data_IF_309399560472
#
_entry.id   IF_309399560472
#
_cell.length_a   1.000
_cell.length_b   1.000
_cell.length_c   1.000
_cell.angle_alpha   90.00
_cell.angle_beta   90.00
_cell.angle_gamma   90.00
#
_symmetry.space_group_name_H-M   'P 1'
#
loop_
_entity.id
_entity.type
_entity.pdbx_description
1 polymer ?
#
# COMPACT_ATOMS: atom_id res chain seq x y z
N UNK A 1 1.94 8.86 13.26
CA UNK A 1 0.84 7.83 13.51
C UNK A 1 0.11 7.53 12.25
N UNK A 2 -0.20 8.33 11.29
CA UNK A 2 -1.53 7.72 10.52
C UNK A 2 -0.36 6.89 9.26
N UNK A 3 0.92 7.32 9.14
CA UNK A 3 1.56 6.64 8.19
C UNK A 3 2.33 5.42 8.86
N UNK A 4 2.41 5.57 10.21
CA UNK A 4 2.94 3.95 10.36
C UNK A 4 2.02 3.15 10.23
N UNK A 5 0.88 3.53 11.10
CA UNK A 5 -0.05 2.43 11.53
C UNK A 5 -0.91 2.14 9.84
N UNK A 6 -1.30 3.51 8.99
CA UNK A 6 -1.94 2.89 7.30
C UNK A 6 -0.64 1.91 6.83
N UNK A 7 0.76 2.05 6.48
CA UNK A 7 1.19 1.59 5.99
C UNK A 7 1.90 0.13 6.59
N UNK A 8 2.05 0.21 7.72
CA UNK A 8 2.64 -1.12 8.22
C UNK A 8 1.09 -2.05 8.15
N UNK A 9 -0.10 -1.39 8.79
CA UNK A 9 -1.30 -2.45 8.61
C UNK A 9 -1.52 -3.31 7.00
N UNK A 10 -1.52 -1.98 5.87
CA UNK A 10 -1.57 -2.24 4.80
C UNK A 10 -0.26 -3.14 3.72
N UNK A 11 0.51 -3.47 4.84
CA UNK A 11 1.81 -4.12 4.41
C UNK A 11 1.30 -5.15 4.81
N UNK A 12 1.22 -5.69 6.38
CA UNK A 12 1.05 -6.81 7.16
C UNK A 12 -0.18 -7.41 6.81
N UNK A 13 -1.32 -7.06 6.30
CA UNK A 13 -2.80 -7.24 6.14
C UNK A 13 -2.97 -8.00 4.56
N UNK A 14 -2.41 -7.35 3.49
CA UNK A 14 -2.49 -7.41 2.27
C UNK A 14 -1.61 -7.58 1.84
N UNK A 15 0.01 -7.06 1.61
CA UNK A 15 1.29 -7.03 0.76
C UNK A 15 1.69 -8.27 0.92
N UNK A 16 1.85 -8.90 2.51
CA UNK A 16 2.38 -10.14 2.92
C UNK A 16 1.36 -11.65 2.77
N UNK A 17 0.43 -11.63 3.17
CA UNK A 17 -0.73 -12.33 2.28
C UNK A 17 -0.53 -12.30 1.20
N UNK A 18 -0.39 -11.68 -0.29
CA UNK A 18 -0.80 -11.83 -1.57
C UNK A 18 1.02 -12.06 -2.00
N UNK A 19 2.03 -11.32 -1.35
CA UNK A 19 3.17 -12.14 -2.03
C UNK A 19 3.27 -13.26 -1.62
N UNK A 20 3.31 -14.25 -0.02
CA UNK A 20 3.15 -15.37 0.22
C UNK A 20 2.12 -16.63 -0.85
N UNK A 21 1.01 -15.67 -1.36
CA UNK A 21 0.36 -16.54 -2.44
C UNK A 21 1.14 -16.69 -3.67
N UNK A 22 1.68 -15.96 -3.87
CA UNK A 22 2.54 -15.89 -5.39
C UNK A 22 3.71 -16.61 -5.31
N UNK A 23 4.43 -16.71 -4.06
CA UNK A 23 5.50 -17.54 -3.86
C UNK A 23 5.41 -19.00 -3.57
N UNK A 24 3.79 -19.27 -3.35
CA UNK A 24 3.64 -20.60 -3.68
C UNK A 24 2.92 -21.04 -4.79
N UNK A 25 2.70 -20.26 -6.17
CA UNK A 25 2.32 -20.57 -7.22
C UNK A 25 3.88 -20.87 -8.04
N UNK A 26 3.10 -22.22 -9.07
CA UNK A 26 4.12 -22.69 -10.08
C UNK A 26 4.10 -21.76 -11.01
N UNK A 27 5.03 -20.99 -11.27
CA UNK A 27 5.09 -20.39 -12.41
C UNK A 27 4.57 -20.80 -13.81
N UNK A 28 5.10 -22.38 -14.17
CA UNK A 28 4.98 -22.89 -15.62
C UNK A 28 3.68 -23.85 -15.42
N UNK A 29 2.56 -23.53 -14.73
CA UNK A 29 1.79 -23.90 -14.78
C UNK A 29 1.14 -22.83 -16.09
N UNK A 30 -0.41 -23.66 -16.55
CA UNK A 30 -1.10 -22.34 -17.67
C UNK A 30 -1.51 -21.41 -16.46
N UNK A 31 -2.37 -21.45 -15.48
CA UNK A 31 -3.08 -20.42 -14.82
C UNK A 31 -2.26 -19.55 -14.27
N UNK A 32 -0.56 -19.53 -14.20
CA UNK A 32 0.53 -18.63 -13.85
C UNK A 32 0.04 -16.82 -14.77
N UNK A 33 -0.42 -17.00 -15.64
CA UNK A 33 -0.75 -15.66 -16.47
C UNK A 33 -2.21 -14.90 -15.94
N UNK A 34 -3.30 -15.72 -15.60
CA UNK A 34 -4.10 -14.89 -14.82
C UNK A 34 -4.08 -14.48 -13.60
N UNK A 35 -3.19 -15.39 -12.63
CA UNK A 35 -3.21 -15.30 -11.27
C UNK A 35 -2.26 -14.22 -11.28
N UNK A 36 -1.25 -13.49 -11.99
CA UNK A 36 -0.42 -12.78 -12.01
C UNK A 36 -0.90 -11.38 -12.74
N UNK A 37 -1.79 -11.23 -13.66
CA UNK A 37 -2.28 -10.27 -13.51
C UNK A 37 -3.93 -9.53 -12.50
N UNK A 38 -3.97 -10.97 -11.58
CA UNK A 38 -5.01 -10.67 -10.04
C UNK A 38 -3.70 -9.97 -9.34
N UNK A 39 -2.83 -10.58 -8.87
CA UNK A 39 -1.98 -10.02 -7.95
C UNK A 39 -1.42 -8.73 -8.44
N UNK A 40 -1.23 -8.86 -10.16
CA UNK A 40 -0.64 -7.19 -10.21
C UNK A 40 -1.76 -6.15 -9.89
N UNK A 41 -2.98 -6.17 -10.01
CA UNK A 41 -4.32 -5.63 -9.50
C UNK A 41 -4.55 -5.15 -8.11
N UNK A 42 -4.36 -6.29 -7.42
CA UNK A 42 -4.23 -6.08 -6.32
C UNK A 42 -3.42 -5.27 -5.56
N UNK A 43 -2.02 -5.60 -5.93
CA UNK A 43 -1.03 -5.30 -5.20
C UNK A 43 -0.84 -3.59 -5.63
N UNK A 44 -0.86 -3.07 -6.88
CA UNK A 44 -1.47 -1.81 -7.12
C UNK A 44 -2.46 -1.17 -6.68
N UNK A 45 -3.23 -1.17 -6.34
CA UNK A 45 -4.13 -0.88 -5.07
C UNK A 45 -3.49 -0.70 -3.83
N UNK A 46 -3.47 -1.74 -3.26
CA UNK A 46 -2.94 -1.43 -1.91
C UNK A 46 -1.67 -0.52 -1.91
N UNK A 47 -0.68 -0.60 -2.78
CA UNK A 47 0.18 0.39 -3.01
C UNK A 47 -0.23 2.00 -2.80
N UNK A 48 -1.53 2.26 -3.29
CA UNK A 48 -1.81 3.39 -4.25
C UNK A 48 -2.28 3.72 -2.58
N UNK A 49 -2.85 2.93 -1.58
CA UNK A 49 -3.18 2.87 -0.17
C UNK A 49 -2.04 3.64 0.79
N UNK A 50 -1.01 2.84 0.86
CA UNK A 50 -0.05 3.40 1.53
C UNK A 50 0.57 4.51 1.02
N UNK A 51 0.65 5.28 -0.15
CA UNK A 51 0.96 6.10 -0.98
C UNK A 51 -0.01 7.38 -0.54
N UNK A 52 -1.17 7.29 -0.74
CA UNK A 52 -2.01 7.76 0.25
C UNK A 52 -1.54 8.41 1.51
N UNK A 53 -1.64 7.06 2.54
CA UNK A 53 -1.73 6.80 4.03
C UNK A 53 -0.50 7.80 4.03
N UNK A 54 0.28 7.74 3.66
CA UNK A 54 2.31 8.20 3.52
C UNK A 54 2.29 10.07 3.15
N UNK A 55 1.03 10.51 2.06
CA UNK A 55 1.45 11.93 1.50
C UNK A 55 0.36 12.72 2.81
N UNK A 56 -1.32 11.93 3.22
CA UNK A 56 -2.10 12.97 4.38
C UNK A 56 -1.51 13.43 5.39
N UNK A 57 -0.18 12.53 6.03
CA UNK A 57 0.15 13.20 7.38
C UNK A 57 1.31 14.24 7.18
N UNK A 58 2.36 14.62 6.07
CA UNK A 58 2.86 15.47 5.15
C UNK A 58 1.52 16.84 5.28
N UNK A 59 0.56 16.48 4.48
CA UNK A 59 -0.03 17.63 4.23
C UNK A 59 -0.92 18.24 5.33
N UNK A 60 -1.29 17.73 5.70
CA UNK A 60 -1.71 17.76 7.73
C UNK A 60 -0.62 18.80 8.19
N UNK A 61 0.42 18.23 8.42
CA UNK A 61 1.46 18.97 9.21
C UNK A 61 1.85 20.54 8.39
N UNK A 62 2.06 20.29 6.97
CA UNK A 62 2.53 21.59 6.06
C UNK A 62 1.04 22.96 6.16
N UNK A 63 -0.12 22.23 6.61
CA UNK A 63 -1.31 23.37 6.87
C UNK A 63 -1.21 23.68 8.97
N UNK A 64 -1.08 22.92 9.03
CA UNK A 64 -0.65 23.42 10.80
C UNK A 64 0.25 24.20 10.84
N UNK A 65 1.61 24.22 10.13
CA UNK A 65 2.92 25.21 10.12
C UNK A 65 2.13 26.65 9.57
N UNK A 66 1.32 26.30 8.19
CA UNK A 66 0.65 27.31 7.80
C UNK A 66 -0.29 28.38 8.89
N UNK A 67 -0.97 27.64 9.00
CA UNK A 67 -1.91 28.49 10.05
C UNK A 67 -0.90 28.74 11.25
N UNK A 68 -0.03 28.21 11.87
CA UNK A 68 0.29 28.96 12.70
C UNK A 68 1.24 30.43 12.33
N UNK A 69 1.81 30.38 11.03
CA UNK A 69 2.30 31.74 10.69
C UNK A 69 1.81 32.54 10.62
N UNK A 70 0.31 32.47 10.50
CA UNK A 70 -0.56 34.02 10.17
C UNK A 70 -0.90 34.39 11.35
N UNK A 71 -0.75 33.93 12.75
CA UNK A 71 -0.74 34.72 14.00
C UNK A 71 0.42 34.98 14.65
#
# INVERSE_FOLDING_TARGET
MLYLVGSLLVTAAFNVPLNNALAAANPETLDSEPLWADYLRKWTAWNHVRTIAAILPKVSFVIAIGRQSTQ
#
